data_IF_115752596324
#
_entry.id   IF_115752596324
#
_cell.length_a   1.000
_cell.length_b   1.000
_cell.length_c   1.000
_cell.angle_alpha   90.00
_cell.angle_beta   90.00
_cell.angle_gamma   90.00
#
_symmetry.space_group_name_H-M   'P 1'
#
loop_
_entity.id
_entity.type
_entity.pdbx_description
1 polymer ?
#
# COMPACT_ATOMS: atom_id res chain seq x y z
N UNK A 1 -0.94 56.24 -0.36
CA UNK A 1 -0.81 55.27 -2.03
C UNK A 1 0.47 54.06 -1.75
N UNK A 2 1.39 54.30 -0.58
CA UNK A 2 2.20 53.43 -0.63
C UNK A 2 1.78 51.85 0.22
N UNK A 3 0.58 52.22 1.23
CA UNK A 3 0.05 50.85 1.35
C UNK A 3 -0.53 49.66 0.13
N UNK A 4 -1.75 50.87 -0.35
CA UNK A 4 -2.32 50.10 -1.46
C UNK A 4 -1.40 49.52 -2.43
N UNK A 5 0.20 50.15 -3.05
CA UNK A 5 0.62 49.68 -3.69
C UNK A 5 1.36 47.99 -3.17
N UNK A 6 1.84 48.04 -1.50
CA UNK A 6 2.08 47.07 -1.46
C UNK A 6 1.12 45.55 -1.19
N UNK A 7 -0.18 46.25 -1.11
CA UNK A 7 -1.36 44.95 -0.93
C UNK A 7 -1.58 44.07 -2.45
N UNK A 8 -1.81 45.33 -3.00
CA UNK A 8 -1.04 44.48 -4.71
C UNK A 8 0.03 43.80 -5.18
N UNK A 9 1.04 44.86 -4.48
CA UNK A 9 2.36 43.59 -5.00
C UNK A 9 2.46 42.32 -3.76
N UNK A 10 1.88 42.35 -2.68
CA UNK A 10 1.13 40.92 -1.63
C UNK A 10 0.30 40.07 -2.47
N UNK A 11 -0.81 40.76 -3.12
CA UNK A 11 -2.03 39.93 -3.86
C UNK A 11 -1.33 39.13 -5.11
N UNK A 12 -0.21 39.84 -5.87
CA UNK A 12 0.36 39.40 -6.98
C UNK A 12 0.85 38.71 -6.65
N UNK A 13 2.03 38.36 -5.86
CA UNK A 13 3.01 37.10 -4.86
C UNK A 13 2.20 36.27 -4.65
N UNK A 14 1.07 36.36 -3.82
CA UNK A 14 0.02 34.87 -3.75
C UNK A 14 -0.40 34.39 -4.67
N UNK A 15 -0.90 35.33 -5.64
CA UNK A 15 -1.48 34.29 -7.02
C UNK A 15 -0.40 33.48 -7.50
N UNK A 16 0.58 33.39 -7.44
CA UNK A 16 2.34 32.86 -7.97
C UNK A 16 2.44 31.66 -7.42
N UNK A 17 1.33 31.14 -6.09
CA UNK A 17 1.77 30.07 -5.38
C UNK A 17 1.31 28.76 -6.15
N UNK A 18 1.98 28.21 -6.76
CA UNK A 18 1.40 26.99 -7.67
C UNK A 18 1.69 26.26 -6.76
N UNK A 19 0.15 24.75 -6.58
CA UNK A 19 0.32 23.57 -5.93
C UNK A 19 1.97 22.85 -5.86
N UNK A 20 2.29 22.40 -5.21
CA UNK A 20 3.46 21.44 -5.40
C UNK A 20 3.23 20.05 -5.73
N UNK A 21 3.85 19.73 -7.00
CA UNK A 21 3.47 18.82 -7.71
C UNK A 21 4.22 17.56 -7.36
N UNK A 22 3.61 17.04 -6.10
CA UNK A 22 4.58 15.61 -5.78
C UNK A 22 4.20 14.39 -6.92
N UNK A 23 4.76 14.58 -7.94
CA UNK A 23 4.29 13.82 -9.21
C UNK A 23 5.16 11.73 -9.00
N UNK A 24 5.72 11.62 -8.17
CA UNK A 24 6.53 10.54 -8.19
C UNK A 24 5.82 9.89 -6.67
N UNK A 25 5.12 8.90 -7.02
CA UNK A 25 4.80 7.52 -5.75
C UNK A 25 5.87 7.12 -5.59
N UNK A 26 6.14 6.53 -4.27
CA UNK A 26 7.65 5.37 -4.10
C UNK A 26 7.14 4.14 -4.67
N UNK A 27 6.28 4.00 -5.22
CA UNK A 27 5.92 2.83 -5.66
C UNK A 27 6.36 2.80 -7.49
N UNK A 28 6.43 4.27 -7.68
CA UNK A 28 6.90 4.28 -8.76
C UNK A 28 8.67 5.06 -9.31
N UNK A 29 9.21 4.96 -8.44
CA UNK A 29 10.25 5.18 -8.20
C UNK A 29 11.21 3.39 -7.33
N UNK A 30 10.48 2.79 -7.17
CA UNK A 30 11.47 1.33 -6.29
C UNK A 30 11.00 0.26 -6.65
N UNK A 31 11.99 -0.70 -7.18
CA UNK A 31 12.19 -2.11 -8.13
C UNK A 31 11.28 -2.83 -6.57
N UNK A 32 11.70 -3.47 -6.63
CA UNK A 32 10.87 -4.73 -5.76
C UNK A 32 12.00 -5.77 -6.21
N UNK A 33 12.94 -5.87 -4.85
CA UNK A 33 13.56 -7.04 -4.86
C UNK A 33 13.58 -8.63 -4.23
N UNK A 34 13.66 -9.48 -4.41
CA UNK A 34 12.76 -11.03 -4.28
C UNK A 34 11.08 -10.73 -4.48
N UNK A 35 11.27 -10.47 -5.77
CA UNK A 35 9.53 -10.29 -6.21
C UNK A 35 9.77 -12.15 -7.08
N UNK A 36 9.75 -12.90 -6.31
CA UNK A 36 9.70 -14.74 -6.95
C UNK A 36 8.65 -14.58 -7.84
N UNK A 37 9.09 -14.85 -9.27
CA UNK A 37 7.66 -15.79 -10.37
C UNK A 37 7.14 -16.67 -9.65
N UNK A 38 7.11 -17.26 -8.44
CA UNK A 38 6.07 -17.68 -7.85
C UNK A 38 5.40 -17.15 -6.90
N UNK A 39 4.17 -17.42 -7.70
CA UNK A 39 3.20 -17.01 -6.95
C UNK A 39 2.48 -17.25 -5.46
N UNK A 40 2.59 -16.83 -4.97
CA UNK A 40 2.47 -17.21 -3.12
C UNK A 40 1.09 -17.46 -3.30
N UNK A 41 0.34 -18.61 -2.57
CA UNK A 41 -1.22 -18.95 -2.47
C UNK A 41 -0.74 -19.00 -0.81
N UNK A 42 -1.74 -18.34 0.11
CA UNK A 42 -1.90 -18.20 1.12
C UNK A 42 -2.86 -18.97 1.66
N UNK A 43 -3.06 -20.05 2.51
CA UNK A 43 -4.13 -20.60 3.02
C UNK A 43 -4.22 -20.60 4.08
N UNK A 44 -5.39 -19.89 4.65
CA UNK A 44 -6.22 -20.30 6.01
C UNK A 44 -6.78 -21.01 6.34
N UNK A 45 -6.02 -21.66 7.95
CA UNK A 45 -6.46 -22.87 8.55
C UNK A 45 -7.29 -22.27 9.65
N UNK A 46 -8.83 -23.15 10.23
CA UNK A 46 -9.64 -22.82 11.58
C UNK A 46 -9.53 -23.59 11.87
N UNK A 47 -9.38 -23.45 13.03
CA UNK A 47 -9.00 -24.50 14.12
C UNK A 47 -9.71 -24.38 15.63
N UNK A 48 -10.41 -25.11 16.21
CA UNK A 48 -11.01 -24.88 17.77
C UNK A 48 -12.43 -24.20 17.74
N UNK A 49 -12.97 -24.90 16.38
CA UNK A 49 -14.68 -24.87 16.07
C UNK A 49 -14.48 -26.29 16.86
N UNK A 50 -16.24 -26.09 17.43
CA UNK A 50 -16.97 -27.62 17.75
C UNK A 50 -17.56 -28.75 16.85
N UNK A 51 -16.25 -29.22 16.05
CA UNK A 51 -16.35 -30.42 15.20
C UNK A 51 -16.81 -30.29 13.51
N UNK A 52 -16.75 -28.17 13.77
CA UNK A 52 -16.69 -27.83 12.17
C UNK A 52 -15.59 -27.41 11.64
N UNK A 53 -14.63 -27.19 12.14
CA UNK A 53 -13.35 -26.73 11.93
C UNK A 53 -12.27 -27.23 10.70
N UNK A 54 -11.42 -26.80 9.81
CA UNK A 54 -10.66 -27.44 9.16
C UNK A 54 -9.76 -28.82 9.63
N UNK A 55 -10.16 -30.02 8.89
CA UNK A 55 -9.29 -31.32 9.50
C UNK A 55 -8.97 -31.40 7.94
N UNK A 56 -7.76 -32.47 8.30
CA UNK A 56 -6.96 -32.85 7.26
C UNK A 56 -7.74 -33.65 5.73
N UNK A 57 -8.79 -34.06 5.60
CA UNK A 57 -9.16 -34.21 4.89
C UNK A 57 -10.00 -33.24 3.74
N UNK A 58 -10.52 -31.92 4.31
CA UNK A 58 -10.72 -30.61 3.53
C UNK A 58 -9.70 -29.80 3.19
N UNK A 59 -8.27 -29.83 4.17
CA UNK A 59 -7.02 -28.92 4.20
C UNK A 59 -5.75 -29.83 3.64
N UNK A 60 -6.02 -30.29 2.49
CA UNK A 60 -4.83 -30.85 1.89
C UNK A 60 -3.48 -30.48 2.20
N UNK A 61 -3.36 -29.18 1.58
CA UNK A 61 -1.92 -28.76 1.86
C UNK A 61 -1.10 -28.53 3.38
N UNK A 62 -2.37 -29.04 4.26
CA UNK A 62 -1.30 -28.61 5.70
C UNK A 62 -0.81 -29.86 5.87
N UNK A 63 -1.13 -31.45 5.07
CA UNK A 63 -0.41 -32.25 5.65
C UNK A 63 1.24 -31.93 4.80
N UNK A 64 1.18 -31.63 3.47
CA UNK A 64 2.13 -30.97 2.53
C UNK A 64 3.44 -29.89 3.46
N UNK A 65 2.70 -29.15 3.92
CA UNK A 65 3.41 -28.68 5.37
C UNK A 65 4.15 -28.87 6.23
N UNK A 66 3.44 -30.44 7.02
CA UNK A 66 4.16 -31.10 8.27
C UNK A 66 5.04 -31.80 7.52
N UNK A 67 5.48 -32.57 6.25
CA UNK A 67 6.27 -33.35 5.74
C UNK A 67 7.18 -32.84 4.52
N UNK A 68 7.31 -31.48 4.83
CA UNK A 68 8.53 -30.62 4.41
C UNK A 68 9.59 -29.69 5.60
#
# INVERSE_FOLDING_TARGET
MRFRFLFWLAAALASAAQPAAAGSRIKDIVQFEGVRENQLVGYGLVVGLAGTGDTLRNAPMTRQSLES
#
